data_IF_010729717515
#
_entry.id   IF_010729717515
#
_cell.length_a   1.000
_cell.length_b   1.000
_cell.length_c   1.000
_cell.angle_alpha   90.00
_cell.angle_beta   90.00
_cell.angle_gamma   90.00
#
_symmetry.space_group_name_H-M   'P 1'
#
loop_
_entity.id
_entity.type
_entity.pdbx_description
1 polymer ?
#
# COMPACT_ATOMS: atom_id res chain seq x y z
N UNK A 1 -32.49 9.95 46.14
CA UNK A 1 -33.35 8.89 45.77
C UNK A 1 -33.78 9.10 44.72
N UNK A 2 -33.38 8.26 43.38
CA UNK A 2 -34.63 7.49 42.45
C UNK A 2 -35.07 8.86 41.13
N UNK A 3 -35.29 8.88 40.64
CA UNK A 3 -35.52 7.40 39.24
C UNK A 3 -34.56 7.57 37.76
N UNK A 4 -34.17 6.34 37.45
CA UNK A 4 -33.91 5.62 36.46
C UNK A 4 -34.98 6.15 35.06
N UNK A 5 -34.62 6.61 33.95
CA UNK A 5 -35.14 6.57 32.74
C UNK A 5 -34.63 5.45 31.89
N UNK A 6 -35.73 4.48 31.42
CA UNK A 6 -35.76 3.01 30.21
C UNK A 6 -35.43 3.66 28.96
N UNK A 7 -34.67 2.73 28.47
CA UNK A 7 -34.64 2.39 27.47
C UNK A 7 -35.62 1.87 26.89
N UNK A 8 -36.17 1.89 25.56
CA UNK A 8 -36.75 1.39 24.58
C UNK A 8 -37.54 2.09 23.48
N UNK A 9 -37.23 2.41 22.47
CA UNK A 9 -37.48 1.67 21.10
C UNK A 9 -39.42 1.37 20.59
N UNK A 10 -39.66 2.86 19.84
CA UNK A 10 -40.21 2.51 19.01
C UNK A 10 -40.43 2.33 17.30
N UNK A 11 -39.41 1.14 17.13
CA UNK A 11 -39.94 0.76 15.84
C UNK A 11 -41.61 0.71 15.63
N UNK A 12 -41.94 0.38 13.56
CA UNK A 12 -43.41 0.09 13.56
C UNK A 12 -43.82 1.28 12.73
N UNK A 13 -43.65 1.47 11.63
CA UNK A 13 -44.24 1.00 10.44
C UNK A 13 -44.36 1.60 9.29
N UNK A 14 -43.12 1.52 8.36
CA UNK A 14 -43.20 2.92 7.48
C UNK A 14 -43.41 2.38 5.66
N UNK A 15 -44.47 2.54 5.38
CA UNK A 15 -44.34 2.74 3.72
C UNK A 15 -44.33 1.17 3.42
N UNK A 16 -45.36 1.10 2.20
CA UNK A 16 -45.67 0.65 1.28
C UNK A 16 -45.32 1.06 0.11
N UNK A 17 -44.73 0.61 -0.97
CA UNK A 17 -44.54 0.92 -2.31
C UNK A 17 -43.53 1.18 -2.88
N UNK A 18 -43.34 0.67 -4.41
CA UNK A 18 -42.87 1.02 -5.56
C UNK A 18 -41.38 -0.09 -5.29
N UNK A 19 -41.53 -1.14 -6.10
CA UNK A 19 -40.89 -2.10 -6.97
C UNK A 19 -40.30 -1.45 -8.11
N UNK A 20 -39.19 -0.19 -8.48
CA UNK A 20 -39.02 -0.15 -9.32
C UNK A 20 -38.40 -1.15 -10.00
N UNK A 21 -38.77 -1.36 -11.56
CA UNK A 21 -38.16 -2.62 -12.36
C UNK A 21 -36.85 -2.07 -13.17
N UNK A 22 -35.35 -1.95 -12.04
CA UNK A 22 -34.49 -1.39 -12.91
C UNK A 22 -34.61 -1.94 -13.81
N UNK A 23 -34.03 -1.60 -15.36
CA UNK A 23 -33.91 -2.49 -16.25
C UNK A 23 -32.01 -1.99 -16.62
N UNK A 24 -31.02 -3.15 -16.12
CA UNK A 24 -30.39 -3.23 -16.01
C UNK A 24 -29.32 -2.47 -17.64
N UNK A 25 -29.18 -0.81 -18.01
CA UNK A 25 -28.73 -0.83 -18.75
C UNK A 25 -26.94 -1.33 -18.96
N UNK A 26 -26.82 -2.19 -19.82
CA UNK A 26 -25.46 -2.87 -20.02
C UNK A 26 -24.98 -1.70 -20.09
N UNK A 27 -24.12 -1.64 -19.32
CA UNK A 27 -22.69 -0.65 -19.71
C UNK A 27 -21.55 -0.94 -20.74
N UNK A 28 -21.82 -0.78 -22.12
CA UNK A 28 -20.27 -0.80 -23.15
C UNK A 28 -19.37 -0.45 -22.57
N UNK A 29 -18.52 -1.39 -21.32
CA UNK A 29 -16.99 -1.15 -21.58
C UNK A 29 -16.09 -0.52 -22.32
N UNK A 30 -15.64 0.64 -22.33
CA UNK A 30 -15.05 1.56 -23.43
C UNK A 30 -13.89 0.98 -23.14
N UNK A 31 -13.01 0.22 -24.14
CA UNK A 31 -11.61 -0.35 -23.64
C UNK A 31 -10.67 0.45 -24.15
N UNK A 32 -10.01 0.82 -22.97
CA UNK A 32 -9.09 2.17 -23.45
C UNK A 32 -7.74 1.32 -24.65
N UNK A 33 -7.89 2.23 -26.12
CA UNK A 33 -6.61 1.80 -26.70
C UNK A 33 -5.35 1.48 -26.47
N UNK A 34 -4.96 3.01 -25.25
CA UNK A 34 -3.82 2.61 -25.40
C UNK A 34 -3.47 1.52 -24.12
N UNK A 35 -4.26 1.07 -23.79
CA UNK A 35 -3.41 -0.50 -22.67
C UNK A 35 -2.29 -1.18 -23.56
N UNK A 36 -1.33 -0.99 -22.90
CA UNK A 36 -0.16 -2.50 -23.43
C UNK A 36 -1.09 -3.60 -23.37
N UNK A 37 -0.37 -4.53 -24.09
CA UNK A 37 -0.54 -5.87 -24.42
C UNK A 37 -0.67 -6.58 -23.01
N UNK A 38 0.56 -6.33 -22.38
CA UNK A 38 1.14 -7.18 -21.46
C UNK A 38 1.01 -6.32 -19.60
N UNK A 39 -0.28 -4.99 -19.76
CA UNK A 39 -0.68 -4.60 -18.75
C UNK A 39 -1.12 -5.36 -17.75
N UNK A 40 -0.59 -6.43 -16.62
CA UNK A 40 -0.82 -6.69 -15.39
C UNK A 40 -0.65 -5.67 -14.28
N UNK A 41 -1.73 -5.46 -13.65
CA UNK A 41 -1.80 -4.41 -12.68
C UNK A 41 -0.95 -4.88 -11.48
N UNK A 42 0.06 -4.78 -10.81
CA UNK A 42 0.97 -4.65 -9.73
C UNK A 42 -0.13 -5.48 -8.55
N UNK A 43 -0.26 -6.08 -8.14
CA UNK A 43 -0.53 -6.68 -7.25
C UNK A 43 0.40 -6.43 -5.61
N UNK A 44 0.14 -5.68 -5.03
CA UNK A 44 0.39 -5.38 -3.58
C UNK A 44 0.30 -6.94 -3.21
N UNK A 45 1.96 -6.68 -3.15
CA UNK A 45 2.64 -8.52 -2.48
C UNK A 45 2.06 -8.34 -0.79
N UNK A 46 1.12 -9.56 -0.96
CA UNK A 46 0.94 -9.70 0.63
C UNK A 46 2.28 -10.79 1.45
N UNK A 47 2.80 -10.46 1.60
CA UNK A 47 4.60 -11.08 2.40
C UNK A 47 4.41 -12.53 2.71
N UNK A 48 5.62 -12.80 2.61
CA UNK A 48 5.64 -14.23 2.23
C UNK A 48 7.58 -14.21 2.14
N UNK A 49 8.54 -14.49 3.34
CA UNK A 49 9.50 -14.63 3.22
C UNK A 49 10.65 -13.61 2.18
N UNK A 50 10.07 -12.17 2.47
CA UNK A 50 10.61 -11.71 0.92
C UNK A 50 11.83 -10.51 1.21
N UNK A 51 13.01 -11.23 0.31
CA UNK A 51 14.06 -10.23 -0.26
C UNK A 51 13.45 -8.97 -0.33
N UNK A 52 13.11 -8.18 1.03
CA UNK A 52 13.07 -6.64 0.20
C UNK A 52 13.80 -5.95 -0.89
N UNK A 53 12.97 -5.83 -1.67
CA UNK A 53 13.58 -5.35 -2.78
C UNK A 53 13.42 -3.46 -2.88
N UNK A 54 14.80 -2.59 -3.36
CA UNK A 54 14.80 -1.38 -3.42
C UNK A 54 14.78 -0.99 -4.94
N UNK A 55 13.79 -0.43 -5.21
CA UNK A 55 13.07 0.09 -6.67
C UNK A 55 13.82 1.68 -6.87
N UNK A 56 13.90 2.56 -6.12
CA UNK A 56 13.57 3.79 -6.29
C UNK A 56 15.00 4.19 -4.99
N UNK A 57 15.39 5.47 -5.42
CA UNK A 57 16.75 6.61 -4.63
C UNK A 57 15.92 7.65 -4.88
N UNK A 58 15.48 8.67 -4.31
CA UNK A 58 15.56 10.13 -4.54
C UNK A 58 16.54 10.50 -4.15
N UNK A 59 17.02 11.37 -4.23
CA UNK A 59 18.34 12.67 -3.13
C UNK A 59 18.24 13.64 -4.27
N UNK A 60 17.88 14.87 -3.78
CA UNK A 60 17.97 16.47 -3.85
C UNK A 60 17.91 17.19 -2.54
N UNK A 61 18.23 18.28 -2.77
CA UNK A 61 18.35 19.52 -1.77
C UNK A 61 17.56 19.41 -0.64
N UNK A 62 16.44 19.23 -1.07
CA UNK A 62 15.10 19.61 -0.48
C UNK A 62 14.27 18.17 0.20
N UNK A 63 14.56 17.00 -0.81
CA UNK A 63 14.06 15.78 -0.74
C UNK A 63 14.87 14.54 -0.53
N UNK A 64 15.44 13.46 0.00
CA UNK A 64 15.78 12.41 0.37
C UNK A 64 14.74 11.23 0.84
N UNK A 65 14.57 10.07 0.09
CA UNK A 65 13.54 9.39 0.18
C UNK A 65 14.34 7.69 -0.41
N UNK A 66 13.39 6.55 -0.06
CA UNK A 66 13.39 5.35 -1.21
C UNK A 66 12.77 4.80 -0.99
N UNK A 67 12.02 4.08 -2.11
CA UNK A 67 10.98 3.21 -2.26
C UNK A 67 11.53 2.01 -2.14
N UNK A 68 11.06 1.09 -1.18
CA UNK A 68 11.12 -0.38 -0.89
C UNK A 68 10.69 -0.97 -0.98
N UNK A 69 9.98 -2.68 -1.55
CA UNK A 69 8.69 -2.97 -1.91
C UNK A 69 7.31 -2.09 -2.06
N UNK A 70 7.54 -0.76 -3.14
CA UNK A 70 6.57 0.04 -3.25
C UNK A 70 6.05 0.41 -2.60
N UNK A 71 7.03 0.56 -1.06
CA UNK A 71 6.17 1.82 0.16
C UNK A 71 7.60 2.88 -0.25
N UNK A 72 7.09 4.09 -0.15
CA UNK A 72 8.01 5.31 0.39
C UNK A 72 8.17 5.40 2.00
N UNK A 73 10.01 5.42 2.04
CA UNK A 73 10.51 5.15 3.67
C UNK A 73 11.50 6.55 3.42
N UNK A 74 11.77 6.80 4.49
CA UNK A 74 12.34 7.96 5.18
C UNK A 74 13.35 7.40 6.46
N UNK A 75 14.69 8.13 6.80
CA UNK A 75 15.55 7.57 7.51
C UNK A 75 15.05 7.88 8.55
N UNK A 76 15.15 6.60 9.45
CA UNK A 76 14.13 6.47 11.04
C UNK A 76 13.02 5.52 11.17
N UNK A 77 12.40 5.57 9.94
CA UNK A 77 11.73 4.76 9.43
C UNK A 77 11.51 2.92 9.61
N UNK A 78 10.81 2.10 9.66
CA UNK A 78 10.62 1.09 9.80
C UNK A 78 9.78 0.67 8.44
N UNK A 79 9.96 -0.78 7.55
CA UNK A 79 9.83 -1.51 6.58
C UNK A 79 10.26 -2.88 7.15
N UNK A 80 8.72 -3.80 7.21
CA UNK A 80 8.72 -4.86 7.63
C UNK A 80 9.99 -5.50 9.12
N UNK A 81 10.52 -5.72 9.43
CA UNK A 81 11.75 -6.13 10.53
C UNK A 81 12.66 -5.10 10.47
N UNK A 82 13.16 -3.79 9.57
CA UNK A 82 14.10 -3.84 9.09
C UNK A 82 14.22 -2.11 9.57
N UNK A 83 15.30 -1.20 10.24
CA UNK A 83 15.19 0.31 10.11
C UNK A 83 15.57 0.84 9.37
N UNK A 84 15.36 1.97 8.68
CA UNK A 84 16.59 2.93 7.68
C UNK A 84 17.21 3.28 8.50
N UNK A 85 18.42 2.88 8.03
CA UNK A 85 19.44 3.75 8.96
C UNK A 85 20.75 5.31 8.19
N UNK A 86 20.19 4.86 6.76
CA UNK A 86 20.81 5.96 5.89
C UNK A 86 20.59 5.57 4.47
N UNK A 87 20.16 6.63 3.35
CA UNK A 87 20.03 6.92 2.15
C UNK A 87 20.81 7.35 1.32
N UNK A 88 21.38 6.27 0.50
CA UNK A 88 22.59 6.98 0.05
C UNK A 88 22.63 6.88 -1.67
N UNK A 89 22.84 7.74 -2.67
CA UNK A 89 22.45 7.79 -3.93
C UNK A 89 22.81 6.59 -4.91
N UNK A 90 23.35 5.39 -4.13
CA UNK A 90 23.34 3.40 -4.89
C UNK A 90 22.69 2.63 -3.92
N UNK A 91 22.71 2.88 -2.50
CA UNK A 91 22.86 1.80 -1.14
C UNK A 91 21.43 2.80 -0.41
N UNK A 92 20.51 1.78 0.15
CA UNK A 92 19.99 1.86 1.34
C UNK A 92 20.74 1.18 2.45
N UNK A 93 21.11 1.75 3.55
CA UNK A 93 20.94 0.97 4.45
C UNK A 93 20.21 0.74 5.98
N UNK A 94 19.88 -0.48 6.11
CA UNK A 94 19.20 -1.01 6.85
C UNK A 94 19.58 -1.65 8.13
N UNK A 95 18.76 -1.27 9.24
CA UNK A 95 19.21 -2.23 10.96
C UNK A 95 18.03 -3.38 10.98
N UNK A 96 18.67 -4.38 10.76
CA UNK A 96 18.01 -5.85 11.71
C UNK A 96 17.31 -5.53 13.53
N UNK A 97 16.64 -5.94 14.04
CA UNK A 97 16.16 -6.44 15.02
C UNK A 97 16.95 -7.28 16.09
N UNK A 98 17.93 -7.68 15.02
CA UNK A 98 19.34 -8.81 15.74
C UNK A 98 20.35 -7.77 16.00
N UNK A 99 20.46 -6.37 15.77
CA UNK A 99 21.62 -5.33 15.36
C UNK A 99 22.99 -5.73 14.27
N UNK A 100 22.16 -6.39 12.99
CA UNK A 100 22.98 -6.70 12.01
C UNK A 100 22.36 -5.82 10.86
N UNK A 101 23.19 -5.09 10.33
CA UNK A 101 23.03 -3.89 8.98
C UNK A 101 23.29 -5.10 7.74
N UNK A 102 22.36 -4.44 7.05
CA UNK A 102 22.06 -4.81 5.53
C UNK A 102 21.98 -3.66 4.67
N UNK A 103 22.45 -3.90 3.27
CA UNK A 103 22.41 -3.02 2.34
C UNK A 103 21.70 -3.83 1.17
N UNK A 104 20.62 -2.99 0.54
CA UNK A 104 19.95 -2.86 -0.17
C UNK A 104 20.70 -2.12 -1.40
N UNK A 105 20.35 -2.50 -2.92
CA UNK A 105 20.95 -1.77 -3.93
C UNK A 105 19.93 -2.40 -5.18
N UNK A 106 20.04 -0.93 -6.59
CA UNK A 106 19.19 -0.82 -7.01
C UNK A 106 19.52 -1.82 -8.18
N UNK A 107 20.25 -2.44 -8.14
CA UNK A 107 20.90 -3.20 -9.28
C UNK A 107 21.67 -4.84 -8.59
N UNK A 108 20.87 -5.57 -9.52
CA UNK A 108 21.81 -6.72 -9.32
C UNK A 108 23.45 -6.53 -10.32
N UNK A 109 24.05 -6.94 -9.38
CA UNK A 109 26.02 -7.48 -10.34
C UNK A 109 25.66 -8.80 -10.73
N UNK A 110 25.56 -8.81 -12.11
CA UNK A 110 26.15 -9.50 -12.87
C UNK A 110 27.41 -9.91 -13.05
N UNK A 111 27.63 -11.05 -12.30
CA UNK A 111 29.13 -11.71 -12.60
C UNK A 111 29.08 -12.05 -13.73
N UNK A 112 30.65 -11.28 -14.39
CA UNK A 112 30.88 -11.66 -15.90
C UNK A 112 32.24 -12.68 -15.81
#
# INVERSE_FOLDING_TARGET
>A
MSRRQPVIAFACLGLVGVSCSFSALAVEQLTDPTKPANYQPVATAKGGLSSLKLEQIVSSASRQFAVIDGQKVTVGQQVGQYQIIDIKPKEVLLKQSDGSDIRLTLFTQIKQ
#
